data_IF_944458227498
#
_entry.id   IF_944458227498
#
_cell.length_a   1.000
_cell.length_b   1.000
_cell.length_c   1.000
_cell.angle_alpha   90.00
_cell.angle_beta   90.00
_cell.angle_gamma   90.00
#
_symmetry.space_group_name_H-M   'P 1'
#
loop_
_entity.id
_entity.type
_entity.pdbx_description
1 polymer ?
#
# COMPACT_ATOMS: atom_id res chain seq x y z
N UNK A 1 -17.89 3.35 -53.04
CA UNK A 1 -19.10 3.62 -53.22
C UNK A 1 -19.46 4.00 -52.10
N UNK A 2 -20.33 4.84 -52.41
CA UNK A 2 -21.26 5.61 -51.70
C UNK A 2 -21.47 5.79 -50.18
N UNK A 3 -21.11 7.29 -50.08
CA UNK A 3 -21.21 8.09 -48.27
C UNK A 3 -23.09 8.14 -48.51
N UNK A 4 -23.25 8.08 -47.11
CA UNK A 4 -25.02 9.17 -46.98
C UNK A 4 -24.40 9.74 -45.77
N UNK A 5 -24.29 11.29 -45.74
CA UNK A 5 -24.70 12.08 -45.11
C UNK A 5 -25.94 12.26 -44.68
N UNK A 6 -26.60 12.16 -43.30
CA UNK A 6 -27.70 12.66 -42.74
C UNK A 6 -27.31 14.16 -42.08
N UNK A 7 -27.63 15.19 -42.82
CA UNK A 7 -28.09 16.68 -42.10
C UNK A 7 -29.42 16.89 -41.45
N UNK A 8 -29.13 17.49 -40.64
CA UNK A 8 -30.30 17.97 -39.71
C UNK A 8 -30.47 19.79 -39.46
N UNK A 9 -31.55 19.45 -39.88
CA UNK A 9 -32.16 21.48 -40.27
C UNK A 9 -32.45 21.98 -39.22
N UNK A 10 -31.72 23.28 -39.26
CA UNK A 10 -32.08 24.31 -38.45
C UNK A 10 -33.84 25.26 -38.53
N UNK A 11 -34.23 25.12 -37.37
CA UNK A 11 -35.30 26.19 -37.69
C UNK A 11 -35.25 27.06 -36.50
N UNK A 12 -35.46 28.44 -37.49
CA UNK A 12 -35.74 29.83 -36.32
C UNK A 12 -36.81 30.15 -36.10
N UNK A 13 -37.23 30.95 -35.20
CA UNK A 13 -38.20 32.05 -34.76
C UNK A 13 -38.98 31.61 -33.86
N UNK A 14 -39.14 32.39 -32.67
CA UNK A 14 -39.71 33.81 -33.01
C UNK A 14 -39.61 34.37 -31.85
N UNK A 15 -39.76 35.91 -31.66
CA UNK A 15 -40.06 36.94 -30.69
C UNK A 15 -41.66 36.75 -30.10
N UNK A 16 -41.63 36.79 -29.07
CA UNK A 16 -42.34 38.14 -28.94
C UNK A 16 -42.52 38.45 -26.63
N UNK A 17 -42.15 39.69 -27.16
CA UNK A 17 -41.79 40.82 -26.08
C UNK A 17 -43.92 40.74 -24.35
N UNK A 18 -42.95 41.28 -23.36
CA UNK A 18 -44.09 42.12 -22.46
C UNK A 18 -45.20 41.35 -21.55
N UNK A 19 -44.63 41.21 -20.54
CA UNK A 19 -45.47 42.41 -19.24
C UNK A 19 -44.86 42.32 -18.15
N UNK A 20 -44.74 43.22 -16.73
CA UNK A 20 -44.05 43.83 -15.63
C UNK A 20 -45.68 43.55 -14.78
N UNK A 21 -45.67 42.39 -14.33
CA UNK A 21 -46.36 43.06 -12.99
C UNK A 21 -45.82 42.37 -11.72
N UNK A 22 -45.31 43.29 -11.00
CA UNK A 22 -44.56 42.93 -9.64
C UNK A 22 -45.63 42.40 -8.42
N UNK A 23 -45.44 41.13 -7.53
CA UNK A 23 -46.14 41.10 -6.17
C UNK A 23 -44.98 40.71 -5.80
N UNK A 24 -44.82 41.48 -4.22
CA UNK A 24 -44.16 41.00 -3.12
C UNK A 24 -44.80 39.92 -2.27
N UNK A 25 -44.31 38.81 -2.19
CA UNK A 25 -44.99 37.82 -1.47
C UNK A 25 -43.43 37.59 -0.61
N UNK A 26 -43.23 37.91 0.18
CA UNK A 26 -42.14 37.44 1.68
C UNK A 26 -42.99 36.09 1.99
N UNK A 27 -42.84 34.64 1.63
CA UNK A 27 -42.76 33.53 2.06
C UNK A 27 -41.56 32.72 3.15
N UNK A 28 -41.53 33.16 3.98
CA UNK A 28 -40.66 32.44 5.20
C UNK A 28 -40.98 30.84 5.29
N UNK A 29 -40.18 30.08 4.29
CA UNK A 29 -40.56 28.47 4.04
C UNK A 29 -39.17 28.60 4.95
N UNK A 30 -39.72 27.59 6.25
CA UNK A 30 -39.40 26.89 6.96
C UNK A 30 -39.39 25.36 5.73
N UNK A 31 -38.34 25.03 5.53
CA UNK A 31 -37.86 23.74 4.94
C UNK A 31 -37.41 22.79 6.39
N UNK A 32 -37.73 22.08 6.64
CA UNK A 32 -37.44 21.00 7.20
C UNK A 32 -37.05 19.68 6.32
N UNK A 33 -36.01 19.90 5.42
CA UNK A 33 -35.64 18.63 4.54
C UNK A 33 -34.67 18.22 5.33
N UNK A 34 -35.58 16.82 5.98
CA UNK A 34 -35.32 16.03 7.08
C UNK A 34 -35.28 14.32 5.45
N UNK A 35 -33.87 15.23 4.53
CA UNK A 35 -33.98 14.19 3.76
C UNK A 35 -32.74 12.82 3.73
N UNK A 36 -33.01 11.85 4.27
CA UNK A 36 -32.06 11.03 4.64
C UNK A 36 -31.08 10.24 3.47
N UNK A 37 -31.01 11.36 2.33
CA UNK A 37 -30.60 10.71 0.95
C UNK A 37 -30.13 11.87 0.76
N UNK A 38 -29.33 12.81 1.18
CA UNK A 38 -28.26 13.79 0.10
C UNK A 38 -27.03 13.36 0.31
N UNK A 39 -26.53 12.91 -0.85
CA UNK A 39 -24.85 12.41 -1.12
C UNK A 39 -24.30 13.98 -0.81
N UNK A 40 -23.12 13.50 0.53
CA UNK A 40 -22.23 14.84 1.09
C UNK A 40 -21.73 15.26 -0.53
N UNK A 41 -22.49 16.99 -0.18
CA UNK A 41 -21.42 17.80 -1.37
C UNK A 41 -19.62 17.87 -1.35
N UNK A 42 -18.77 17.42 -2.40
CA UNK A 42 -17.45 17.73 -1.91
C UNK A 42 -17.06 19.12 -1.14
N UNK A 43 -16.34 18.86 -0.07
CA UNK A 43 -15.74 20.01 0.65
C UNK A 43 -16.78 20.15 1.56
N UNK A 44 -17.93 19.95 1.81
CA UNK A 44 -18.88 20.25 3.03
C UNK A 44 -18.36 19.36 4.09
N UNK A 45 -17.97 17.95 4.39
CA UNK A 45 -18.01 17.51 5.34
C UNK A 45 -16.71 16.59 5.58
N UNK A 46 -16.69 16.45 6.91
CA UNK A 46 -15.17 15.88 7.60
C UNK A 46 -14.96 14.76 6.94
N UNK A 47 -13.41 14.35 7.16
CA UNK A 47 -13.11 13.12 6.93
C UNK A 47 -14.20 11.90 7.42
N UNK A 48 -14.51 12.04 8.30
CA UNK A 48 -15.28 10.80 9.34
C UNK A 48 -16.72 11.41 8.96
N UNK A 49 -17.61 11.68 8.39
CA UNK A 49 -18.30 12.43 7.47
C UNK A 49 -18.54 11.34 6.01
N UNK A 50 -17.26 11.19 5.41
CA UNK A 50 -17.13 10.76 4.32
C UNK A 50 -16.79 9.02 4.42
N UNK A 51 -16.43 8.70 5.66
CA UNK A 51 -16.12 7.62 5.75
C UNK A 51 -17.47 6.61 6.15
N UNK A 52 -18.34 7.60 7.05
CA UNK A 52 -19.68 6.85 7.36
C UNK A 52 -20.56 7.17 6.29
N UNK A 53 -20.58 8.08 5.18
CA UNK A 53 -21.45 7.74 4.11
C UNK A 53 -21.05 6.78 2.41
N UNK A 54 -20.08 6.43 2.77
CA UNK A 54 -19.27 5.90 1.94
C UNK A 54 -19.32 4.07 2.09
N UNK A 55 -20.52 3.53 0.75
CA UNK A 55 -20.75 2.00 1.08
C UNK A 55 -19.03 1.38 0.72
N UNK A 56 -18.16 1.84 0.40
CA UNK A 56 -16.92 1.28 -0.19
C UNK A 56 -16.35 1.08 1.27
N UNK A 57 -16.39 2.18 2.65
CA UNK A 57 -15.45 2.14 3.60
C UNK A 57 -16.48 1.78 4.63
N UNK A 58 -17.17 0.67 4.64
CA UNK A 58 -18.22 -0.08 5.95
C UNK A 58 -17.31 -0.49 7.25
N UNK A 59 -16.00 -0.91 6.76
CA UNK A 59 -15.00 -1.65 7.66
C UNK A 59 -14.33 -1.12 8.20
N UNK A 60 -13.90 0.25 7.07
CA UNK A 60 -12.93 1.26 7.89
C UNK A 60 -13.50 1.91 9.30
N UNK A 61 -14.94 2.66 8.84
CA UNK A 61 -16.21 2.86 9.62
C UNK A 61 -16.28 1.89 11.41
N UNK A 62 -16.50 1.09 10.44
CA UNK A 62 -16.72 0.03 12.20
C UNK A 62 -15.08 -0.09 12.72
N UNK A 63 -14.21 0.46 11.62
CA UNK A 63 -12.67 -0.20 12.86
C UNK A 63 -12.63 1.29 13.14
N UNK A 64 -12.84 2.59 12.83
CA UNK A 64 -12.63 3.90 13.11
C UNK A 64 -13.34 4.03 14.69
N UNK A 65 -14.76 3.52 14.94
CA UNK A 65 -15.57 3.10 15.94
C UNK A 65 -15.33 2.47 16.63
N UNK A 66 -15.05 1.40 16.70
CA UNK A 66 -14.10 0.45 17.51
C UNK A 66 -12.84 1.09 18.54
N UNK A 67 -12.08 1.62 17.13
CA UNK A 67 -10.98 2.31 17.70
C UNK A 67 -11.01 3.91 18.60
N UNK A 68 -12.14 3.73 18.78
CA UNK A 68 -12.27 5.32 19.38
C UNK A 68 -11.96 6.87 18.88
N UNK A 69 -11.37 6.60 17.30
CA UNK A 69 -10.77 7.88 16.80
C UNK A 69 -11.68 8.70 15.88
N UNK A 70 -13.40 8.26 16.18
CA UNK A 70 -14.45 9.54 15.44
C UNK A 70 -13.90 10.81 15.97
N UNK A 71 -14.01 11.22 16.99
CA UNK A 71 -13.73 12.44 17.65
C UNK A 71 -12.25 12.92 16.96
N UNK A 72 -11.22 12.16 17.13
CA UNK A 72 -10.07 12.33 16.68
C UNK A 72 -10.02 13.16 14.70
N UNK A 73 -10.50 11.92 14.11
CA UNK A 73 -10.69 12.24 12.87
C UNK A 73 -12.09 13.26 12.60
N UNK A 74 -12.85 13.70 13.14
CA UNK A 74 -13.32 15.35 12.83
C UNK A 74 -12.74 16.30 13.45
N UNK A 75 -11.88 16.04 14.00
CA UNK A 75 -10.97 17.35 14.42
C UNK A 75 -10.57 18.00 13.49
N UNK A 76 -10.21 19.31 14.16
CA UNK A 76 -9.59 20.09 12.98
C UNK A 76 -8.14 19.92 12.69
N UNK A 77 -8.12 19.44 11.23
CA UNK A 77 -7.19 19.08 10.75
C UNK A 77 -6.18 20.04 10.43
N UNK A 78 -5.35 20.17 9.31
CA UNK A 78 -5.37 19.08 8.27
C UNK A 78 -4.55 17.69 8.70
N UNK A 79 -5.43 17.16 7.88
CA UNK A 79 -5.02 15.26 7.73
C UNK A 79 -5.12 14.77 6.44
N UNK A 80 -4.11 14.14 6.08
CA UNK A 80 -4.54 12.97 4.77
C UNK A 80 -4.78 11.98 5.41
N UNK A 81 -5.76 11.18 5.19
CA UNK A 81 -6.08 10.03 5.23
C UNK A 81 -5.70 8.67 4.14
N UNK A 82 -5.19 7.43 4.43
CA UNK A 82 -5.35 6.56 3.76
C UNK A 82 -6.10 5.87 3.88
N UNK A 83 -7.45 5.80 2.91
CA UNK A 83 -8.28 4.90 3.99
C UNK A 83 -8.92 3.76 2.92
N UNK A 84 -8.22 2.09 3.37
CA UNK A 84 -8.70 1.09 3.08
C UNK A 84 -10.05 1.15 2.99
N UNK A 85 -10.31 0.47 1.29
CA UNK A 85 -11.49 -0.20 1.34
C UNK A 85 -11.93 -1.47 1.83
N UNK A 86 -13.55 -1.47 1.64
CA UNK A 86 -14.02 -2.92 2.20
C UNK A 86 -12.70 -4.48 1.62
N UNK A 87 -12.72 -4.46 0.34
CA UNK A 87 -12.13 -5.29 -0.19
C UNK A 87 -10.65 -5.16 0.03
N UNK A 88 -9.79 -4.20 0.33
CA UNK A 88 -8.68 -3.95 0.93
C UNK A 88 -8.65 -4.67 2.56
N UNK A 89 -9.65 -4.84 3.23
CA UNK A 89 -10.11 -5.14 4.64
C UNK A 89 -9.92 -6.56 4.65
N UNK A 90 -10.53 -7.38 3.48
CA UNK A 90 -11.26 -8.69 2.93
C UNK A 90 -10.10 -9.11 2.67
N UNK A 91 -9.10 -8.59 1.81
CA UNK A 91 -7.74 -8.89 1.14
C UNK A 91 -7.03 -9.15 2.65
N UNK A 92 -6.92 -8.18 3.80
CA UNK A 92 -6.13 -8.31 5.05
C UNK A 92 -6.80 -9.32 6.16
N UNK A 93 -8.00 -10.18 5.45
CA UNK A 93 -8.52 -11.44 6.32
C UNK A 93 -9.53 -11.31 6.99
N UNK A 94 -10.69 -10.09 6.84
CA UNK A 94 -11.56 -9.47 7.70
C UNK A 94 -12.72 -9.84 6.66
N UNK A 95 -13.22 -10.87 7.11
CA UNK A 95 -14.51 -11.61 6.16
C UNK A 95 -15.87 -10.14 6.44
N UNK A 96 -15.45 -9.62 7.31
CA UNK A 96 -17.26 -8.20 7.19
C UNK A 96 -16.90 -7.45 7.86
N UNK A 97 -17.87 -6.16 8.79
CA UNK A 97 -17.40 -5.09 9.70
C UNK A 97 -17.52 -6.27 11.19
N UNK A 98 -18.22 -7.15 11.30
CA UNK A 98 -18.45 -7.47 12.12
C UNK A 98 -17.14 -8.27 13.04
N UNK A 99 -16.73 -9.02 11.99
CA UNK A 99 -14.79 -9.25 12.22
C UNK A 99 -13.85 -8.05 12.56
N UNK A 100 -14.38 -6.84 12.07
CA UNK A 100 -13.61 -6.04 12.39
C UNK A 100 -13.51 -5.35 14.18
N UNK A 101 -14.90 -5.27 14.24
CA UNK A 101 -15.48 -4.74 15.15
C UNK A 101 -14.62 -5.75 16.34
N UNK A 102 -15.04 -7.40 16.18
CA UNK A 102 -14.43 -8.18 17.11
C UNK A 102 -13.06 -8.48 17.24
N UNK A 103 -11.92 -7.30 15.94
CA UNK A 103 -10.55 -7.24 16.25
C UNK A 103 -9.97 -6.35 18.02
N UNK A 104 -9.17 -6.64 18.59
CA UNK A 104 -8.36 -5.67 19.52
C UNK A 104 -8.53 -4.40 19.51
N UNK A 105 -9.01 -3.93 20.25
CA UNK A 105 -9.34 -2.31 19.61
C UNK A 105 -7.96 -1.85 19.86
N UNK A 106 -6.97 -1.86 20.65
CA UNK A 106 -5.54 -1.58 20.62
C UNK A 106 -4.68 -1.85 19.01
N UNK A 107 -5.14 -2.87 18.58
CA UNK A 107 -4.30 -3.13 17.21
C UNK A 107 -5.14 -2.30 16.41
N UNK A 108 -6.55 -2.45 16.07
CA UNK A 108 -7.15 -1.41 15.34
C UNK A 108 -6.35 -0.13 15.10
N UNK A 109 -6.80 0.49 16.52
CA UNK A 109 -6.03 1.60 16.54
C UNK A 109 -4.40 1.85 16.18
N UNK A 110 -3.65 1.00 16.56
CA UNK A 110 -2.55 0.87 16.23
C UNK A 110 -2.37 1.29 14.36
N UNK A 111 -3.44 -0.01 14.01
CA UNK A 111 -3.68 0.12 12.08
C UNK A 111 -3.84 1.63 11.91
N UNK A 112 -4.87 2.03 12.15
CA UNK A 112 -5.81 3.21 11.49
C UNK A 112 -4.54 4.52 12.08
N UNK A 113 -4.42 4.31 13.33
CA UNK A 113 -2.90 5.64 13.29
C UNK A 113 -1.80 5.90 12.06
N UNK A 114 -1.57 4.88 11.88
CA UNK A 114 -0.68 4.49 10.95
C UNK A 114 -1.26 4.75 9.58
N UNK A 115 -2.25 5.43 9.62
CA UNK A 115 -3.29 5.18 8.23
C UNK A 115 -3.32 7.19 7.88
N UNK A 116 -3.22 7.82 8.85
CA UNK A 116 -3.49 9.00 9.05
C UNK A 116 -1.90 9.56 9.27
N UNK A 117 -1.89 11.09 8.73
CA UNK A 117 -1.29 11.61 7.94
C UNK A 117 -1.38 13.02 8.58
N UNK A 118 -0.54 13.98 9.23
CA UNK A 118 -0.68 15.07 9.62
C UNK A 118 -0.23 16.20 8.32
N UNK A 119 -1.27 16.97 8.17
CA UNK A 119 -0.95 17.62 6.85
C UNK A 119 -1.81 17.49 5.71
N UNK A 120 -2.03 18.22 4.97
CA UNK A 120 -3.35 17.98 3.59
C UNK A 120 -2.14 17.72 2.54
N UNK A 121 -1.75 16.69 1.66
CA UNK A 121 -0.91 16.01 0.72
C UNK A 121 -1.98 15.05 -0.28
N UNK A 122 -2.23 16.06 -0.75
CA UNK A 122 -3.28 16.09 -2.40
C UNK A 122 -2.10 15.32 -3.10
N UNK A 123 -2.67 14.85 -4.30
CA UNK A 123 -1.40 13.26 -4.94
C UNK A 123 -0.83 14.90 -5.91
N UNK A 124 -1.20 15.65 -6.63
CA UNK A 124 -0.36 17.12 -6.96
C UNK A 124 0.78 17.39 -6.12
N UNK A 125 0.71 17.44 -4.75
CA UNK A 125 1.96 17.99 -3.80
C UNK A 125 2.53 16.72 -3.31
N UNK A 126 2.56 15.41 -3.83
CA UNK A 126 3.44 14.67 -3.39
C UNK A 126 4.53 14.71 -4.36
N UNK A 127 5.72 14.84 -4.28
CA UNK A 127 6.90 14.77 -4.96
C UNK A 127 7.19 13.74 -6.03
N UNK A 128 7.07 13.31 -7.05
CA UNK A 128 8.14 12.36 -7.97
C UNK A 128 8.99 11.35 -6.58
N UNK A 129 8.92 10.13 -7.26
CA UNK A 129 9.78 9.05 -6.48
C UNK A 129 9.03 8.99 -4.92
N UNK A 130 10.45 8.67 -3.89
CA UNK A 130 9.69 7.68 -2.85
C UNK A 130 9.88 8.89 -1.83
N UNK A 131 8.54 9.42 -1.06
CA UNK A 131 8.72 10.43 -0.12
C UNK A 131 8.18 9.60 1.54
N UNK A 132 9.24 10.48 2.57
CA UNK A 132 8.61 9.40 4.04
C UNK A 132 7.88 10.51 4.64
N UNK A 133 6.69 10.13 4.73
CA UNK A 133 5.50 11.04 6.00
C UNK A 133 5.50 10.69 7.24
N UNK A 134 5.77 11.19 8.09
CA UNK A 134 5.51 10.90 9.93
C UNK A 134 3.56 10.56 9.52
N UNK A 135 3.33 9.31 10.41
CA UNK A 135 2.19 9.45 10.83
C UNK A 135 1.33 9.83 12.02
N UNK A 136 0.34 9.68 12.28
CA UNK A 136 -0.13 9.62 13.83
C UNK A 136 -0.09 8.36 14.60
N UNK A 137 0.45 7.72 14.87
CA UNK A 137 1.21 7.06 14.86
C UNK A 137 2.95 7.02 15.41
N UNK A 138 3.01 7.00 16.89
CA UNK A 138 4.03 7.61 17.58
C UNK A 138 5.32 6.94 17.56
N UNK A 139 5.16 5.10 17.13
CA UNK A 139 6.23 4.84 17.22
C UNK A 139 6.16 3.69 15.61
N UNK A 140 7.48 3.40 15.25
CA UNK A 140 7.52 3.15 14.09
C UNK A 140 6.04 3.79 13.10
N UNK A 141 6.13 4.85 12.98
CA UNK A 141 4.72 5.39 12.47
C UNK A 141 5.25 6.24 10.68
N UNK A 142 6.33 5.64 10.09
CA UNK A 142 6.60 6.67 9.58
C UNK A 142 5.95 5.32 8.09
N UNK A 143 5.42 6.24 7.05
CA UNK A 143 4.69 5.77 5.62
C UNK A 143 5.72 6.41 4.73
N UNK A 144 5.57 5.13 3.87
CA UNK A 144 6.43 5.49 2.38
C UNK A 144 5.59 5.85 1.16
N UNK A 145 5.59 7.29 1.02
CA UNK A 145 4.57 7.82 -0.47
C UNK A 145 5.27 7.29 -1.12
N UNK A 146 5.03 7.16 -2.53
CA UNK A 146 5.67 7.04 -4.18
C UNK A 146 5.09 7.38 -4.68
N UNK A 147 5.92 8.05 -5.78
CA UNK A 147 5.01 8.84 -7.13
C UNK A 147 5.31 8.14 -8.34
N UNK A 148 5.13 7.71 -9.03
CA UNK A 148 5.94 6.79 -10.31
C UNK A 148 5.15 7.96 -11.63
N UNK A 149 6.63 8.23 -12.14
CA UNK A 149 6.36 9.01 -13.27
C UNK A 149 5.56 8.88 -14.66
N UNK A 150 5.71 7.07 -14.41
CA UNK A 150 4.55 6.32 -15.62
C UNK A 150 3.73 5.14 -15.36
N UNK A 151 2.57 4.91 -14.79
CA UNK A 151 1.89 4.42 -14.69
C UNK A 151 0.27 4.33 -15.03
N UNK A 152 -0.47 3.52 -15.18
CA UNK A 152 -1.76 3.87 -15.63
C UNK A 152 -2.78 3.83 -13.84
N UNK A 153 -3.55 4.77 -13.64
CA UNK A 153 -4.19 5.18 -12.28
C UNK A 153 -3.75 6.25 -12.14
N UNK A 154 -3.55 6.99 -10.53
CA UNK A 154 -3.31 8.10 -10.39
C UNK A 154 -1.50 8.19 -9.59
N UNK A 155 -0.67 7.00 -10.27
CA UNK A 155 0.60 7.16 -9.88
C UNK A 155 0.94 7.09 -8.79
N UNK A 156 0.19 6.88 -7.80
CA UNK A 156 0.20 6.79 -6.61
C UNK A 156 0.03 5.72 -5.78
N UNK A 157 1.63 5.50 -4.47
CA UNK A 157 0.66 4.12 -3.70
C UNK A 157 1.43 4.87 -2.59
N UNK A 158 0.96 3.89 -1.40
CA UNK A 158 1.59 4.10 0.04
C UNK A 158 2.03 2.74 0.52
N UNK A 159 3.25 2.83 1.01
CA UNK A 159 3.75 1.38 1.28
C UNK A 159 3.38 0.11 0.53
N UNK A 160 3.46 0.31 -0.59
CA UNK A 160 3.25 -0.47 -1.69
C UNK A 160 1.24 -0.74 -2.24
N UNK A 161 0.63 -0.24 -1.50
CA UNK A 161 -0.98 0.10 -1.38
C UNK A 161 -1.08 1.18 -2.49
N UNK A 162 -1.74 0.45 -3.60
CA UNK A 162 -2.04 1.80 -4.70
C UNK A 162 -3.23 2.38 -3.93
N UNK A 163 -2.96 3.54 -4.75
CA UNK A 163 -4.18 4.91 -4.23
C UNK A 163 -5.01 4.31 -5.76
N UNK A 164 -6.06 4.02 -5.33
CA UNK A 164 -7.03 4.03 -6.39
C UNK A 164 -8.26 4.63 -6.43
N UNK A 165 -8.90 5.80 -5.72
CA UNK A 165 -9.13 7.04 -5.87
C UNK A 165 -8.36 8.15 -4.89
N UNK A 166 -8.10 9.30 -5.47
CA UNK A 166 -7.17 10.22 -4.77
C UNK A 166 -8.07 11.17 -4.61
N UNK A 167 -7.53 12.46 -3.47
CA UNK A 167 -8.10 13.86 -3.46
C UNK A 167 -9.61 13.90 -3.35
N UNK A 168 -10.20 12.73 -2.60
CA UNK A 168 -11.37 13.15 -2.29
C UNK A 168 -11.22 14.00 -1.04
N UNK A 169 -11.82 15.49 -1.01
CA UNK A 169 -11.95 16.64 -0.21
C UNK A 169 -12.58 16.70 0.64
N UNK A 170 -12.28 17.01 2.10
CA UNK A 170 -12.91 17.30 3.13
C UNK A 170 -12.49 18.49 4.15
N UNK A 171 -13.46 18.85 4.88
CA UNK A 171 -13.23 20.35 5.19
C UNK A 171 -12.13 20.52 6.33
N UNK A 172 -11.41 18.99 7.04
CA UNK A 172 -10.63 18.89 7.65
C UNK A 172 -9.32 18.27 7.07
N UNK A 173 -9.07 18.15 5.80
CA UNK A 173 -8.20 17.39 4.86
C UNK A 173 -8.49 16.78 3.74
N UNK A 174 -7.33 15.62 3.40
CA UNK A 174 -7.63 14.62 2.13
C UNK A 174 -7.81 13.35 2.43
N UNK A 175 -8.49 12.78 1.69
CA UNK A 175 -8.95 11.17 1.61
C UNK A 175 -8.68 10.29 0.28
N UNK A 176 -7.47 9.23 0.52
CA UNK A 176 -7.04 8.37 -0.60
C UNK A 176 -7.28 7.20 -0.63
N UNK A 177 -8.50 6.78 -1.20
CA UNK A 177 -9.06 5.29 -1.17
C UNK A 177 -7.66 5.07 -1.60
N UNK A 178 -7.46 3.21 -0.79
CA UNK A 178 -6.04 2.18 -1.28
C UNK A 178 -7.09 1.50 -1.36
N UNK A 179 -6.36 0.56 -2.20
CA UNK A 179 -6.53 -1.05 -2.39
C UNK A 179 -5.71 -2.13 -1.10
N UNK A 180 -5.31 -1.48 -0.10
CA UNK A 180 -4.92 -2.37 1.05
C UNK A 180 -4.46 -2.05 2.49
N UNK A 181 -4.97 -2.41 3.36
CA UNK A 181 -4.70 -2.21 4.69
C UNK A 181 -2.78 -2.15 5.07
N UNK A 182 -2.53 -1.29 5.77
CA UNK A 182 -1.05 -0.55 5.68
C UNK A 182 -0.85 -1.33 6.97
N UNK A 183 -0.09 -1.99 7.29
CA UNK A 183 0.38 -2.47 8.60
C UNK A 183 1.76 -1.94 9.07
N UNK A 184 1.57 -1.37 10.19
CA UNK A 184 2.51 -1.15 11.02
C UNK A 184 3.58 -1.97 10.99
N UNK A 185 4.91 -1.30 10.70
CA UNK A 185 6.08 -2.54 11.21
C UNK A 185 6.11 -2.85 12.16
N UNK A 186 6.74 -4.15 12.49
CA UNK A 186 6.83 -4.71 14.05
C UNK A 186 8.42 -4.65 14.30
N UNK A 187 9.05 -4.43 13.87
CA UNK A 187 10.73 -4.52 13.52
C UNK A 187 11.66 -4.47 12.59
N UNK A 188 12.43 -4.17 12.51
CA UNK A 188 13.41 -4.25 11.34
C UNK A 188 13.55 -5.65 10.60
N UNK A 189 14.35 -5.48 9.87
CA UNK A 189 14.05 -6.66 8.68
C UNK A 189 14.49 -8.50 9.17
N UNK A 190 15.16 -7.93 9.84
CA UNK A 190 15.28 -9.30 10.34
C UNK A 190 14.54 -10.08 11.32
N UNK A 191 13.90 -8.98 12.33
CA UNK A 191 12.91 -9.75 13.40
C UNK A 191 11.63 -9.87 12.63
N UNK A 192 11.65 -9.06 11.42
CA UNK A 192 10.17 -9.34 10.89
C UNK A 192 10.51 -10.74 10.06
N UNK A 193 11.52 -10.63 9.98
CA UNK A 193 12.09 -12.37 8.98
C UNK A 193 12.01 -13.45 9.82
N UNK A 194 12.61 -13.25 11.17
CA UNK A 194 12.24 -14.05 12.33
C UNK A 194 10.80 -14.67 13.05
N UNK A 195 9.82 -13.52 12.79
CA UNK A 195 8.92 -13.53 13.51
C UNK A 195 7.89 -14.91 12.23
N UNK A 196 8.08 -14.92 11.55
CA UNK A 196 7.41 -15.25 9.69
C UNK A 196 7.92 -17.07 9.72
N UNK A 197 7.18 -17.85 10.39
CA UNK A 197 7.45 -18.94 10.27
C UNK A 197 7.49 -19.55 8.82
N UNK A 198 7.24 -19.04 7.92
CA UNK A 198 7.40 -19.61 6.30
C UNK A 198 8.46 -19.47 5.80
N UNK A 199 9.39 -18.62 6.97
CA UNK A 199 11.24 -18.24 6.12
C UNK A 199 12.20 -18.63 7.71
N UNK A 200 11.46 -19.56 8.14
CA UNK A 200 12.64 -20.23 9.23
C UNK A 200 14.13 -20.53 8.36
N UNK A 201 13.83 -21.22 7.81
CA UNK A 201 15.33 -21.86 6.91
C UNK A 201 15.94 -20.58 6.14
N UNK A 202 15.82 -19.33 6.05
CA UNK A 202 15.83 -18.40 6.04
C UNK A 202 16.56 -17.77 7.54
N UNK A 203 16.11 -17.81 8.07
CA UNK A 203 16.64 -17.15 9.74
C UNK A 203 17.81 -18.10 10.24
N UNK A 204 17.34 -19.67 10.08
CA UNK A 204 18.65 -20.34 10.06
C UNK A 204 19.77 -20.09 9.17
N UNK A 205 19.81 -19.69 8.28
CA UNK A 205 20.68 -19.46 7.32
C UNK A 205 21.47 -18.22 7.60
N UNK A 206 20.53 -17.26 7.95
CA UNK A 206 21.12 -15.61 8.15
C UNK A 206 21.95 -15.72 9.57
N UNK A 207 21.84 -17.13 10.83
CA UNK A 207 22.47 -17.44 11.90
C UNK A 207 23.90 -18.23 11.62
N UNK A 208 23.42 -18.52 10.36
CA UNK A 208 24.74 -19.83 9.88
C UNK A 208 26.03 -18.50 9.36
N UNK A 209 25.37 -17.82 8.50
CA UNK A 209 26.31 -16.68 7.53
C UNK A 209 26.74 -15.21 8.57
N UNK A 210 26.78 -15.97 9.72
CA UNK A 210 27.41 -14.69 10.79
C UNK A 210 27.13 -13.32 10.85
N UNK A 211 28.11 -13.05 12.02
CA UNK A 211 27.62 -10.94 11.83
C UNK A 211 27.27 -10.22 11.58
N UNK A 212 27.96 -10.02 10.08
CA UNK A 212 27.79 -9.46 9.19
C UNK A 212 26.45 -9.71 8.40
N UNK A 213 26.01 -10.13 8.25
CA UNK A 213 24.49 -10.61 7.64
C UNK A 213 23.81 -9.99 8.48
N UNK A 214 23.99 -10.43 9.58
CA UNK A 214 22.92 -10.02 10.87
C UNK A 214 22.98 -8.82 11.14
N UNK A 215 24.10 -7.90 11.11
CA UNK A 215 24.20 -6.49 11.09
C UNK A 215 24.07 -5.48 9.78
N UNK A 216 24.13 -6.40 8.73
CA UNK A 216 23.39 -5.98 7.38
C UNK A 216 22.45 -5.67 7.64
N UNK A 217 21.18 -6.63 7.87
CA UNK A 217 19.47 -6.44 8.04
C UNK A 217 19.04 -5.98 9.22
N UNK A 218 19.73 -5.57 10.27
CA UNK A 218 19.80 -5.15 11.45
C UNK A 218 20.16 -3.57 11.69
N UNK A 219 20.66 -3.05 10.53
CA UNK A 219 21.33 -1.93 10.35
C UNK A 219 20.50 -0.72 10.00
N UNK A 220 20.71 0.42 10.13
CA UNK A 220 19.64 1.43 9.64
C UNK A 220 19.38 1.95 8.65
N UNK A 221 20.56 1.23 7.70
CA UNK A 221 20.50 1.77 5.96
C UNK A 221 19.32 0.97 5.71
N UNK A 222 18.53 1.65 4.66
CA UNK A 222 17.42 1.40 4.19
C UNK A 222 17.62 0.44 3.28
N UNK A 223 16.51 -0.97 3.35
CA UNK A 223 16.68 -2.17 2.02
C UNK A 223 15.76 -3.00 1.77
N UNK A 224 15.92 -3.45 0.43
CA UNK A 224 14.96 -4.68 0.10
C UNK A 224 15.46 -6.13 0.44
N UNK A 225 14.74 -6.90 0.74
CA UNK A 225 15.06 -8.19 1.08
C UNK A 225 13.76 -8.94 0.21
N UNK A 226 14.73 -10.08 -1.12
CA UNK A 226 13.63 -10.63 -1.82
C UNK A 226 14.07 -12.11 -1.02
N UNK A 227 12.78 -12.36 0.24
CA UNK A 227 13.01 -13.41 0.91
C UNK A 227 12.77 -14.83 0.52
N UNK A 228 13.42 -15.92 0.23
CA UNK A 228 13.37 -17.05 -0.12
C UNK A 228 12.46 -17.73 1.27
N UNK A 229 11.30 -18.76 0.92
CA UNK A 229 10.41 -19.25 1.45
C UNK A 229 10.81 -20.45 1.78
N UNK A 230 10.61 -21.15 3.03
CA UNK A 230 10.66 -22.48 3.54
C UNK A 230 10.81 -23.39 2.11
N UNK A 231 9.56 -23.51 1.60
CA UNK A 231 9.75 -24.25 -0.22
C UNK A 231 10.94 -23.62 -1.16
N UNK A 232 10.53 -22.66 -1.10
CA UNK A 232 12.03 -22.25 -2.13
C UNK A 232 13.36 -22.74 -1.63
N UNK A 233 13.78 -22.82 -0.26
CA UNK A 233 14.78 -23.76 0.41
C UNK A 233 14.86 -25.14 0.19
N UNK A 234 13.75 -25.46 0.15
CA UNK A 234 13.44 -27.45 0.21
C UNK A 234 13.92 -27.92 -1.52
N UNK A 235 14.06 -26.78 -2.12
CA UNK A 235 14.50 -26.81 -4.21
C UNK A 235 16.22 -26.89 -4.28
N UNK A 236 16.95 -26.82 -2.76
CA UNK A 236 18.27 -26.06 -3.17
C UNK A 236 18.71 -27.90 -2.44
N UNK A 237 20.07 -27.65 -2.56
CA UNK A 237 20.81 -28.82 -1.63
C UNK A 237 20.86 -28.16 -0.02
N UNK A 238 20.39 -26.58 0.68
CA UNK A 238 19.95 -26.26 1.96
C UNK A 238 18.42 -26.38 2.65
N UNK A 239 17.99 -27.49 2.00
CA UNK A 239 16.51 -28.18 2.42
C UNK A 239 16.32 -28.35 3.53
N UNK A 240 16.99 -28.16 5.19
CA UNK A 240 17.04 -28.60 6.72
C UNK A 240 17.80 -27.59 7.22
N UNK A 241 17.29 -27.44 8.52
CA UNK A 241 18.38 -26.43 9.59
C UNK A 241 19.96 -27.47 9.89
N UNK A 242 19.93 -28.73 9.38
CA UNK A 242 21.43 -29.58 9.56
C UNK A 242 22.34 -29.24 7.84
N UNK A 243 21.41 -29.44 7.20
CA UNK A 243 21.91 -28.58 5.81
C UNK A 243 22.63 -27.75 5.44
N UNK A 244 22.12 -26.40 6.23
CA UNK A 244 22.56 -25.21 6.37
C UNK A 244 23.13 -24.87 7.33
N UNK A 245 23.68 -26.02 8.51
CA UNK A 245 24.39 -26.04 9.76
C UNK A 245 25.64 -26.52 9.01
N UNK A 246 25.80 -27.58 8.21
CA UNK A 246 26.90 -28.01 7.36
C UNK A 246 27.64 -27.27 6.45
N UNK A 247 26.82 -26.43 5.94
CA UNK A 247 27.45 -25.67 4.64
C UNK A 247 28.57 -24.32 4.91
N UNK A 248 29.25 -24.31 3.99
CA UNK A 248 30.26 -23.55 4.01
C UNK A 248 29.96 -22.17 4.08
N UNK A 249 30.42 -20.87 5.39
CA UNK A 249 29.98 -20.03 5.86
C UNK A 249 29.88 -18.76 4.64
N UNK A 250 31.37 -19.02 3.97
CA UNK A 250 31.36 -18.36 2.38
C UNK A 250 30.17 -18.35 1.15
N UNK A 251 29.95 -19.67 1.18
CA UNK A 251 28.52 -19.94 0.47
C UNK A 251 27.21 -19.58 0.78
N UNK A 252 26.91 -19.53 1.93
CA UNK A 252 25.62 -19.05 2.46
C UNK A 252 25.85 -17.26 2.49
N UNK A 253 27.00 -16.91 2.77
CA UNK A 253 27.22 -15.37 2.71
C UNK A 253 27.12 -14.60 1.26
N UNK A 254 27.05 -15.42 0.48
CA UNK A 254 27.35 -14.87 -0.50
C UNK A 254 26.04 -14.98 -1.27
N UNK A 255 25.42 -15.98 -0.72
CA UNK A 255 23.58 -16.42 -1.43
C UNK A 255 22.88 -15.47 -0.45
N UNK A 256 22.74 -15.18 0.69
CA UNK A 256 22.13 -14.10 1.56
C UNK A 256 22.43 -12.16 0.99
N UNK A 257 23.75 -12.42 0.40
CA UNK A 257 24.19 -10.91 0.19
C UNK A 257 23.80 -10.58 -1.36
N UNK A 258 22.98 -11.93 -2.27
CA UNK A 258 22.47 -11.82 -3.54
C UNK A 258 21.19 -11.75 -3.42
N UNK A 259 20.09 -11.79 -2.28
CA UNK A 259 19.02 -11.19 -1.87
C UNK A 259 18.92 -9.64 -1.24
N UNK A 260 20.03 -9.53 -1.00
CA UNK A 260 19.60 -8.27 -0.33
C UNK A 260 19.43 -6.73 -1.37
N UNK A 261 19.05 -5.75 -1.02
CA UNK A 261 19.39 -4.47 -2.27
C UNK A 261 19.71 -3.11 -1.28
N UNK A 262 20.45 -2.58 -1.30
CA UNK A 262 20.71 -1.38 -0.38
C UNK A 262 20.39 0.04 -1.73
N UNK A 263 19.80 -0.26 -2.72
CA UNK A 263 19.68 0.57 -4.08
C UNK A 263 19.11 0.54 -4.88
N UNK A 264 17.94 1.03 -4.60
CA UNK A 264 17.49 2.53 -4.30
C UNK A 264 16.61 2.21 -2.88
N UNK A 265 16.96 0.97 -2.12
CA UNK A 265 16.27 1.06 -0.40
C UNK A 265 15.19 0.03 -0.23
N UNK A 266 14.09 1.58 -0.03
CA UNK A 266 13.27 0.82 0.42
C UNK A 266 12.07 0.48 -1.30
N UNK A 267 12.02 -0.53 -2.28
CA UNK A 267 11.49 -0.88 -3.07
C UNK A 267 10.17 -1.75 -2.72
N UNK A 268 9.46 -0.62 -2.87
CA UNK A 268 8.20 -1.24 -2.93
C UNK A 268 7.43 -1.77 -4.09
N UNK A 269 6.55 -3.04 -4.68
CA UNK A 269 6.30 -3.68 -5.87
C UNK A 269 5.79 -2.53 -6.62
N UNK A 270 5.19 -1.63 -6.60
CA UNK A 270 4.64 -0.67 -7.40
C UNK A 270 6.28 0.02 -8.30
N UNK A 271 7.09 0.32 -7.45
CA UNK A 271 8.17 1.05 -7.91
C UNK A 271 9.75 0.73 -8.46
N UNK A 272 9.10 -0.99 -8.21
CA UNK A 272 9.98 -1.92 -8.91
C UNK A 272 10.04 -1.80 -10.56
N UNK A 273 11.18 -1.16 -11.58
CA UNK A 273 10.97 -1.35 -13.11
C UNK A 273 11.41 -2.11 -13.38
N UNK A 274 11.50 -2.66 -14.15
CA UNK A 274 12.33 -3.77 -15.40
C UNK A 274 13.47 -3.63 -15.12
N UNK A 275 14.72 -4.32 -15.40
CA UNK A 275 16.01 -4.14 -15.63
C UNK A 275 16.82 -5.01 -14.58
N UNK A 276 18.00 -4.24 -14.82
CA UNK A 276 19.18 -5.42 -13.34
C UNK A 276 18.83 -4.39 -12.22
N UNK A 277 19.39 -5.27 -11.00
CA UNK A 277 18.81 -4.75 -9.66
C UNK A 277 19.82 -5.06 -8.98
N UNK A 278 21.40 -4.64 -8.91
CA UNK A 278 22.51 -4.41 -7.92
C UNK A 278 22.40 -5.19 -6.35
N UNK A 279 22.78 -5.90 -6.25
CA UNK A 279 22.45 -6.43 -5.13
C UNK A 279 23.37 -6.28 -3.89
N UNK A 280 23.44 -6.65 -2.50
CA UNK A 280 24.61 -5.89 -1.33
C UNK A 280 26.17 -6.61 -1.64
N UNK A 281 25.92 -7.82 -2.15
CA UNK A 281 27.66 -8.16 -2.95
C UNK A 281 28.07 -7.34 -3.96
N UNK A 282 28.45 -8.36 -4.52
CA UNK A 282 29.28 -8.17 -6.20
C UNK A 282 28.35 -8.44 -7.45
N UNK A 283 27.09 -9.14 -7.08
CA UNK A 283 25.75 -9.39 -7.93
C UNK A 283 24.82 -8.44 -8.58
N UNK A 284 24.02 -9.22 -8.90
CA UNK A 284 22.73 -8.55 -9.90
C UNK A 284 22.21 -9.30 -9.99
N UNK A 285 20.68 -9.39 -9.92
CA UNK A 285 19.18 -9.69 -10.52
C UNK A 285 18.65 -9.41 -11.45
N UNK A 286 18.22 -9.53 -12.37
CA UNK A 286 17.76 -9.20 -13.63
C UNK A 286 15.80 -9.06 -13.20
N UNK A 287 15.27 -7.80 -12.81
CA UNK A 287 13.87 -7.54 -12.39
C UNK A 287 13.04 -7.71 -13.62
N UNK A 288 12.05 -8.44 -13.75
CA UNK A 288 10.57 -8.12 -15.02
C UNK A 288 9.65 -7.92 -14.30
N UNK A 289 9.01 -6.76 -14.56
CA UNK A 289 7.20 -6.21 -14.32
C UNK A 289 6.55 -6.89 -15.32
N UNK A 290 5.76 -7.80 -15.18
CA UNK A 290 4.31 -8.25 -15.93
C UNK A 290 3.08 -7.53 -15.45
N UNK A 291 1.75 -8.16 -16.25
CA UNK A 291 1.00 -7.59 -16.24
C UNK A 291 0.48 -7.92 -14.60
N UNK A 292 -0.66 -6.90 -14.21
CA UNK A 292 -1.29 -7.15 -12.76
C UNK A 292 0.19 -6.89 -11.79
N UNK A 293 1.38 -6.31 -11.75
CA UNK A 293 2.05 -6.20 -10.73
C UNK A 293 3.09 -7.60 -10.35
N UNK A 294 2.79 -8.27 -11.68
CA UNK A 294 3.70 -10.10 -11.32
C UNK A 294 5.18 -9.43 -11.44
N UNK A 295 6.10 -9.56 -10.14
CA UNK A 295 7.16 -9.33 -10.27
C UNK A 295 8.25 -10.72 -10.26
N UNK A 296 8.92 -10.69 -11.55
CA UNK A 296 10.10 -12.34 -10.85
C UNK A 296 11.71 -11.33 -11.38
N UNK A 297 12.15 -12.40 -10.80
CA UNK A 297 13.63 -12.19 -10.57
C UNK A 297 14.67 -13.06 -11.02
N UNK A 298 15.38 -12.91 -12.08
CA UNK A 298 16.61 -13.96 -12.69
C UNK A 298 17.86 -13.63 -11.92
N UNK A 299 18.10 -14.73 -11.17
CA UNK A 299 20.20 -14.55 -10.84
C UNK A 299 20.49 -15.10 -12.01
N UNK A 300 21.81 -15.36 -12.23
CA UNK A 300 22.55 -15.54 -13.28
C UNK A 300 23.21 -17.20 -12.38
N UNK A 301 22.85 -17.03 -11.34
CA UNK A 301 23.11 -19.28 -10.91
C UNK A 301 22.21 -19.60 -11.03
N UNK A 302 21.11 -19.39 -11.02
CA UNK A 302 19.84 -20.12 -11.19
C UNK A 302 19.45 -20.57 -12.82
N UNK A 303 20.24 -20.64 -13.55
CA UNK A 303 20.44 -21.35 -14.80
C UNK A 303 19.08 -21.24 -15.64
N UNK A 304 19.03 -19.71 -15.97
CA UNK A 304 17.68 -19.05 -16.67
C UNK A 304 16.27 -19.71 -15.88
N UNK A 305 16.15 -20.16 -15.17
CA UNK A 305 15.24 -20.36 -13.99
C UNK A 305 15.09 -18.67 -13.07
N UNK A 306 13.52 -18.45 -13.78
CA UNK A 306 13.21 -17.33 -12.79
C UNK A 306 12.74 -17.86 -11.35
N UNK A 307 12.23 -16.53 -10.58
CA UNK A 307 12.59 -16.41 -9.11
C UNK A 307 11.20 -15.68 -9.00
N UNK A 308 10.05 -15.90 -8.71
CA UNK A 308 8.64 -15.55 -8.47
C UNK A 308 8.47 -14.42 -7.24
N UNK A 309 8.23 -13.52 -7.26
CA UNK A 309 7.72 -12.80 -5.78
C UNK A 309 6.09 -12.96 -6.15
N UNK A 310 5.96 -13.54 -4.02
CA UNK A 310 4.53 -14.36 -4.14
C UNK A 310 3.74 -13.06 -4.04
N UNK A 311 2.47 -12.99 -4.82
CA UNK A 311 1.64 -12.87 -4.35
C UNK A 311 1.04 -12.19 -3.02
N UNK A 312 0.11 -11.16 -2.51
CA UNK A 312 -0.49 -11.18 -1.51
C UNK A 312 -1.59 -12.00 -1.45
N UNK A 313 -2.08 -12.93 -0.58
CA UNK A 313 -3.45 -13.73 -0.44
C UNK A 313 -3.95 -13.32 0.71
N UNK A 314 -5.39 -13.77 0.99
CA UNK A 314 -6.15 -13.37 2.01
C UNK A 314 -5.67 -13.66 3.49
N UNK A 315 -5.69 -12.54 4.45
CA UNK A 315 -4.82 -12.60 5.65
C UNK A 315 -3.50 -12.99 5.10
N UNK A 316 -2.84 -12.73 4.54
CA UNK A 316 -1.22 -13.36 4.73
C UNK A 316 -0.33 -12.27 2.90
N UNK A 317 0.11 -11.41 3.92
CA UNK A 317 1.74 -10.76 3.22
C UNK A 317 2.68 -11.13 3.22
N UNK A 318 2.88 -11.38 1.31
CA UNK A 318 4.32 -12.09 1.07
C UNK A 318 4.78 -11.12 0.15
N UNK A 319 4.52 -9.84 -0.09
CA UNK A 319 5.21 -8.66 -1.04
C UNK A 319 4.98 -7.16 0.27
N UNK A 320 5.94 -6.21 -0.03
CA UNK A 320 5.44 -5.10 0.61
C UNK A 320 5.73 -5.38 2.18
N UNK A 321 6.40 -6.20 2.47
CA UNK A 321 6.01 -6.24 4.27
C UNK A 321 7.32 -5.08 4.63
N UNK A 322 6.23 -4.42 5.14
CA UNK A 322 7.20 -2.58 5.85
C UNK A 322 7.83 -3.59 6.80
N UNK A 323 9.37 -2.93 7.00
CA UNK A 323 9.97 -2.96 8.15
C UNK A 323 10.69 -1.82 8.85
N UNK A 324 10.80 -1.67 9.65
CA UNK A 324 11.83 0.05 10.27
C UNK A 324 12.94 0.47 9.44
N UNK A 325 13.59 -0.23 9.21
CA UNK A 325 14.60 -0.51 8.05
C UNK A 325 14.76 -0.56 6.63
N UNK A 326 13.15 -1.47 6.42
CA UNK A 326 13.42 -1.96 4.71
C UNK A 326 12.10 -2.55 4.28
N UNK A 327 12.41 -3.08 3.34
CA UNK A 327 10.85 -3.94 2.53
C UNK A 327 11.19 -5.16 2.56
N UNK A 328 10.65 -6.35 2.60
CA UNK A 328 10.52 -7.70 2.41
C UNK A 328 9.24 -8.46 1.28
N UNK A 329 9.60 -9.13 0.04
CA UNK A 329 9.28 -9.59 -0.68
C UNK A 329 9.81 -11.11 -0.44
N UNK A 330 9.05 -11.94 -0.24
CA UNK A 330 8.68 -13.59 -0.16
C UNK A 330 8.88 -13.70 -1.37
N UNK A 331 9.43 -14.74 -2.16
CA UNK A 331 9.92 -15.43 -3.66
C UNK A 331 9.87 -16.89 -3.75
N UNK A 332 10.11 -17.81 -4.33
CA UNK A 332 9.21 -18.87 -4.39
C UNK A 332 10.41 -19.67 -5.01
N UNK A 333 11.80 -19.00 -5.20
CA UNK A 333 13.06 -19.59 -5.45
C UNK A 333 14.19 -18.60 -4.96
N UNK A 334 15.58 -19.25 -4.53
CA UNK A 334 16.47 -19.07 -3.91
C UNK A 334 17.00 -18.03 -5.31
N UNK A 335 18.13 -17.29 -5.00
CA UNK A 335 18.64 -16.63 -6.28
C UNK A 335 20.10 -16.67 -5.68
N UNK A 336 20.58 -17.86 -6.56
CA UNK A 336 22.66 -17.91 -6.90
C UNK A 336 23.05 -17.24 -7.38
N UNK A 337 24.11 -16.61 -6.63
CA UNK A 337 25.23 -16.05 -7.43
C UNK A 337 25.57 -16.04 -8.64
#
# INVERSE_FOLDING_TARGET
>A
MNLKSIQFSRKTSGILASLLVGFSLTLTSCNDDDNPNTTPTPGSSTITDLVVASDQFTFLEAAVVKAGLTTTLSGTGPFTVFAPTDDAFRAAGFADAAAVSAAPDTTLRRILLYHVVGGSYPASAIPAGQTALPTSLSVNGTTYVSKATSTSGTGVSVNGARVITADVQATNGVVHAIDRVLMPPTGNVLQVAQADTSLSLLGAAVARGGAAVVTALSGATPLTVFAPTNAAFRATPYNTVAAINAAPVAALTAILTNHVVVNPGRAFSPTIVSGPITTFGTGSVTATVGSGNALTLLSPGNGGQVSTVLQNTTGVQNRDITATNGVIHKIDRVLLP
#
